data_IF_313127318625
#
_entry.id   IF_313127318625
#
_cell.length_a   1.000
_cell.length_b   1.000
_cell.length_c   1.000
_cell.angle_alpha   90.00
_cell.angle_beta   90.00
_cell.angle_gamma   90.00
#
_symmetry.space_group_name_H-M   'P 1'
#
loop_
_entity.id
_entity.type
_entity.pdbx_description
1 polymer ?
2 non-polymer ?
3 non-polymer ?
4 water ?
#
# COMPACT_ATOMS: atom_id res chain seq x y z
N UNK A 13 24.16 9.88 -4.67
CA UNK A 13 23.59 11.10 -4.10
C UNK A 13 22.28 10.79 -3.40
N UNK A 14 21.43 11.80 -3.28
CA UNK A 14 20.15 11.61 -2.59
C UNK A 14 19.10 11.05 -3.54
N UNK A 15 17.99 10.61 -2.96
CA UNK A 15 16.93 9.97 -3.73
C UNK A 15 16.30 10.93 -4.72
N UNK A 16 16.08 10.46 -5.94
CA UNK A 16 15.41 11.21 -6.99
C UNK A 16 14.00 10.66 -7.14
N UNK A 17 12.97 11.43 -6.82
CA UNK A 17 11.59 10.91 -6.89
C UNK A 17 11.21 10.56 -8.32
N UNK A 18 10.66 9.37 -8.54
CA UNK A 18 10.15 9.01 -9.87
C UNK A 18 9.01 9.93 -10.30
N UNK A 19 8.68 9.96 -11.57
CA UNK A 19 7.54 10.78 -12.01
C UNK A 19 6.23 10.28 -11.44
N UNK A 20 5.28 11.19 -11.33
CA UNK A 20 3.99 10.87 -10.73
C UNK A 20 3.15 10.01 -11.65
N UNK A 21 2.45 9.05 -11.06
CA UNK A 21 1.53 8.19 -11.79
C UNK A 21 0.24 8.95 -12.07
N UNK A 22 -0.61 8.45 -12.97
CA UNK A 22 -1.86 9.18 -13.27
C UNK A 22 -2.78 9.26 -12.06
N UNK A 23 -3.46 10.40 -11.94
CA UNK A 23 -4.49 10.61 -10.94
C UNK A 23 -5.77 10.98 -11.66
N UNK A 24 -6.83 10.23 -11.37
CA UNK A 24 -8.13 10.46 -11.99
C UNK A 24 -9.12 10.99 -10.95
N UNK A 25 -9.90 11.99 -11.35
CA UNK A 25 -10.91 12.60 -10.51
C UNK A 25 -12.26 12.45 -11.22
N UNK A 26 -12.85 11.26 -11.17
CA UNK A 26 -14.09 11.04 -11.93
C UNK A 26 -15.27 11.83 -11.37
N UNK A 27 -16.14 12.24 -12.28
CA UNK A 27 -17.41 12.81 -11.87
C UNK A 27 -18.33 11.70 -11.36
N UNK A 28 -19.49 12.10 -10.84
CA UNK A 28 -20.46 11.14 -10.34
C UNK A 28 -20.93 10.18 -11.44
N UNK A 29 -20.99 10.66 -12.68
CA UNK A 29 -21.38 9.79 -13.79
C UNK A 29 -20.33 8.71 -14.03
N UNK A 30 -19.05 9.11 -14.10
CA UNK A 30 -17.97 8.16 -14.31
C UNK A 30 -17.73 7.28 -13.09
N UNK A 31 -18.14 7.72 -11.90
CA UNK A 31 -17.96 6.98 -10.66
C UNK A 31 -19.04 5.93 -10.43
N UNK A 32 -19.81 5.58 -11.48
CA UNK A 32 -20.94 4.68 -11.29
C UNK A 32 -20.49 3.28 -10.90
N UNK A 33 -19.49 2.74 -11.60
CA UNK A 33 -19.05 1.37 -11.35
C UNK A 33 -17.54 1.27 -11.56
N UNK A 34 -16.80 0.67 -10.63
CA UNK A 34 -15.34 0.61 -10.79
C UNK A 34 -14.88 -0.21 -11.98
N UNK A 35 -15.56 -1.32 -12.28
CA UNK A 35 -15.13 -2.19 -13.37
C UNK A 35 -15.14 -1.44 -14.70
N UNK A 36 -16.23 -0.74 -15.00
CA UNK A 36 -16.30 0.01 -16.25
C UNK A 36 -15.32 1.18 -16.25
N UNK A 37 -15.13 1.82 -15.10
CA UNK A 37 -14.21 2.95 -15.03
C UNK A 37 -12.77 2.49 -15.24
N UNK A 38 -12.37 1.40 -14.58
CA UNK A 38 -11.02 0.88 -14.75
C UNK A 38 -10.80 0.45 -16.20
N UNK A 39 -11.84 -0.08 -16.84
CA UNK A 39 -11.73 -0.47 -18.23
C UNK A 39 -11.45 0.70 -19.16
N UNK A 40 -12.02 1.87 -18.85
CA UNK A 40 -11.85 3.02 -19.73
C UNK A 40 -10.51 3.74 -19.50
N UNK A 41 -10.01 3.77 -18.26
CA UNK A 41 -8.71 4.37 -18.01
C UNK A 41 -7.56 3.42 -18.32
N UNK A 42 -7.86 2.16 -18.64
CA UNK A 42 -6.83 1.17 -18.88
C UNK A 42 -5.79 1.57 -19.93
N UNK A 43 -6.14 2.17 -21.08
CA UNK A 43 -5.10 2.51 -22.06
C UNK A 43 -3.98 3.36 -21.49
N UNK A 44 -4.27 4.23 -20.52
CA UNK A 44 -3.22 5.03 -19.89
C UNK A 44 -2.65 4.33 -18.66
N UNK A 45 -3.53 3.85 -17.77
CA UNK A 45 -3.07 3.34 -16.49
C UNK A 45 -2.26 2.06 -16.63
N UNK A 46 -2.57 1.21 -17.61
CA UNK A 46 -1.77 0.00 -17.77
C UNK A 46 -0.36 0.31 -18.26
N UNK A 47 -0.14 1.49 -18.83
CA UNK A 47 1.20 1.90 -19.23
C UNK A 47 2.01 2.48 -18.08
N UNK A 48 1.39 2.72 -16.93
CA UNK A 48 2.09 3.20 -15.75
C UNK A 48 2.08 2.21 -14.60
N UNK A 49 1.35 1.10 -14.74
CA UNK A 49 1.29 0.09 -13.69
C UNK A 49 0.34 0.40 -12.56
N UNK A 50 0.46 1.59 -11.97
CA UNK A 50 -0.41 2.01 -10.89
C UNK A 50 -1.08 3.31 -11.28
N UNK A 51 -2.21 3.58 -10.66
CA UNK A 51 -2.89 4.86 -10.80
C UNK A 51 -3.65 5.16 -9.53
N UNK A 52 -4.00 6.44 -9.36
CA UNK A 52 -4.73 6.91 -8.20
C UNK A 52 -6.08 7.44 -8.64
N UNK A 53 -7.12 7.15 -7.86
CA UNK A 53 -8.49 7.55 -8.16
C UNK A 53 -9.04 8.31 -6.96
N UNK A 54 -9.39 9.58 -7.17
CA UNK A 54 -10.00 10.39 -6.13
C UNK A 54 -11.51 10.38 -6.31
N UNK A 55 -12.27 9.83 -5.38
CA UNK A 55 -13.73 9.83 -5.50
C UNK A 55 -14.27 11.25 -5.44
N UNK A 56 -15.53 11.47 -5.81
CA UNK A 56 -16.14 12.80 -5.65
C UNK A 56 -16.06 13.25 -4.20
N UNK A 57 -16.05 14.57 -4.01
CA UNK A 57 -15.82 15.14 -2.69
C UNK A 57 -16.85 14.66 -1.68
N UNK A 58 -18.09 14.45 -2.11
CA UNK A 58 -19.16 14.06 -1.20
C UNK A 58 -19.20 12.56 -0.91
N UNK A 59 -18.33 11.77 -1.54
CA UNK A 59 -18.28 10.32 -1.28
C UNK A 59 -17.34 10.10 -0.12
N UNK A 60 -17.91 9.91 1.08
CA UNK A 60 -17.13 9.74 2.31
C UNK A 60 -17.72 8.59 3.10
N UNK A 61 -17.21 7.38 2.93
CA UNK A 61 -17.70 6.24 3.71
C UNK A 61 -17.28 6.35 5.15
N UNK A 62 -18.16 6.00 6.10
CA UNK A 62 -17.77 6.01 7.50
C UNK A 62 -16.95 4.79 7.88
N UNK A 63 -16.02 4.98 8.80
CA UNK A 63 -15.16 3.90 9.25
C UNK A 63 -15.99 2.93 10.11
N UNK A 64 -16.01 1.66 9.71
CA UNK A 64 -16.93 0.69 10.29
C UNK A 64 -16.24 -0.41 11.10
N UNK A 65 -14.95 -0.27 11.37
CA UNK A 65 -14.27 -1.27 12.19
C UNK A 65 -14.65 -1.13 13.65
N UNK A 66 -14.64 -2.26 14.36
CA UNK A 66 -14.90 -2.29 15.80
C UNK A 66 -13.63 -1.78 16.50
N UNK A 67 -13.54 -0.45 16.63
CA UNK A 67 -12.33 0.18 17.16
C UNK A 67 -12.09 -0.21 18.61
N UNK A 68 -13.17 -0.42 19.38
CA UNK A 68 -13.02 -0.75 20.80
C UNK A 68 -12.25 -2.06 20.98
N UNK A 69 -12.55 -3.07 20.16
CA UNK A 69 -11.96 -4.39 20.29
C UNK A 69 -10.82 -4.65 19.32
N UNK A 70 -10.43 -3.64 18.52
CA UNK A 70 -9.40 -3.82 17.50
C UNK A 70 -8.04 -4.01 18.18
N UNK A 71 -7.60 -5.26 18.29
CA UNK A 71 -6.31 -5.59 18.88
C UNK A 71 -5.50 -6.41 17.88
N UNK A 72 -4.20 -6.14 17.81
CA UNK A 72 -3.36 -6.83 16.84
C UNK A 72 -1.91 -6.78 17.30
N UNK A 73 -1.13 -7.74 16.82
CA UNK A 73 0.30 -7.80 17.06
C UNK A 73 1.04 -7.55 15.75
N UNK A 74 1.57 -6.36 15.52
CA UNK A 74 2.21 -6.06 14.23
C UNK A 74 3.54 -6.77 14.10
N UNK A 75 4.00 -6.86 12.86
CA UNK A 75 5.28 -7.49 12.56
C UNK A 75 6.40 -6.45 12.60
N UNK A 76 7.57 -6.88 13.05
CA UNK A 76 8.73 -6.01 13.19
C UNK A 76 9.46 -5.94 11.86
N UNK A 77 9.82 -4.72 11.45
CA UNK A 77 10.54 -4.49 10.20
C UNK A 77 11.83 -3.74 10.48
N UNK A 78 12.96 -4.36 10.12
CA UNK A 78 14.25 -3.70 10.17
C UNK A 78 14.58 -3.22 8.76
N UNK A 79 14.70 -1.89 8.59
CA UNK A 79 14.78 -1.31 7.26
C UNK A 79 16.00 -1.79 6.50
N UNK A 80 17.14 -1.94 7.18
CA UNK A 80 18.40 -2.26 6.53
C UNK A 80 18.79 -3.73 6.67
N UNK A 81 17.80 -4.63 6.75
CA UNK A 81 18.11 -6.03 7.01
C UNK A 81 18.90 -6.66 5.87
N UNK A 82 18.67 -6.23 4.62
CA UNK A 82 19.40 -6.80 3.50
C UNK A 82 20.82 -6.27 3.40
N UNK A 83 21.05 -5.02 3.82
CA UNK A 83 22.41 -4.49 3.80
C UNK A 83 23.25 -5.03 4.94
N UNK A 84 22.61 -5.52 6.01
CA UNK A 84 23.33 -6.05 7.16
C UNK A 84 23.92 -7.44 6.93
N UNK A 85 23.50 -8.13 5.86
CA UNK A 85 24.03 -9.46 5.57
C UNK A 85 25.15 -9.40 4.53
N UNK A 96 17.57 -9.82 17.98
CA UNK A 96 16.38 -10.62 18.23
C UNK A 96 15.13 -9.75 18.32
N UNK A 97 14.28 -9.84 17.30
CA UNK A 97 13.06 -9.06 17.22
C UNK A 97 11.86 -9.99 17.09
N UNK A 98 10.84 -9.74 17.89
CA UNK A 98 9.64 -10.56 17.88
C UNK A 98 8.38 -9.73 18.13
N UNK A 101 4.63 -7.46 20.87
CA UNK A 101 3.88 -6.34 21.41
C UNK A 101 2.49 -6.24 20.79
N UNK A 102 1.46 -6.45 21.60
CA UNK A 102 0.09 -6.31 21.15
C UNK A 102 -0.37 -4.87 21.36
N UNK A 103 -0.99 -4.29 20.34
CA UNK A 103 -1.51 -2.94 20.39
C UNK A 103 -3.02 -2.95 20.19
N UNK A 104 -3.65 -1.86 20.61
CA UNK A 104 -4.93 -1.45 20.08
C UNK A 104 -4.68 -0.44 18.96
N UNK A 105 -5.75 -0.10 18.23
CA UNK A 105 -5.63 0.96 17.24
C UNK A 105 -5.15 2.27 17.89
N UNK A 106 -5.64 2.56 19.09
CA UNK A 106 -5.25 3.78 19.79
C UNK A 106 -3.79 3.72 20.25
N UNK A 107 -3.40 2.61 20.89
CA UNK A 107 -2.05 2.52 21.42
C UNK A 107 -1.01 2.44 20.30
N UNK A 108 -1.37 1.83 19.17
CA UNK A 108 -0.45 1.81 18.03
C UNK A 108 -0.28 3.21 17.46
N UNK A 109 -1.38 3.98 17.38
CA UNK A 109 -1.27 5.34 16.89
C UNK A 109 -0.44 6.24 17.78
N UNK A 110 -0.56 6.05 19.10
CA UNK A 110 0.28 6.81 20.02
C UNK A 110 1.75 6.48 19.84
N UNK A 111 2.06 5.18 19.71
CA UNK A 111 3.43 4.76 19.44
C UNK A 111 3.92 5.31 18.10
N UNK A 112 3.07 5.26 17.08
CA UNK A 112 3.48 5.67 15.75
C UNK A 112 3.76 7.16 15.69
N UNK A 113 2.86 7.98 16.26
CA UNK A 113 3.04 9.42 16.27
C UNK A 113 4.26 9.81 17.11
N UNK A 114 4.46 9.16 18.25
CA UNK A 114 5.62 9.44 19.08
C UNK A 114 6.92 9.11 18.35
N UNK A 115 6.93 8.00 17.61
CA UNK A 115 8.13 7.62 16.86
C UNK A 115 8.47 8.68 15.82
N UNK A 116 7.48 9.09 15.02
CA UNK A 116 7.76 9.99 13.91
C UNK A 116 8.13 11.38 14.41
N UNK A 117 7.38 11.90 15.39
CA UNK A 117 7.69 13.24 15.91
C UNK A 117 9.06 13.25 16.58
N UNK A 118 9.42 12.16 17.26
CA UNK A 118 10.75 12.09 17.88
C UNK A 118 11.85 11.95 16.84
N UNK A 119 11.59 11.16 15.78
CA UNK A 119 12.60 10.96 14.76
C UNK A 119 12.93 12.25 14.02
N UNK A 120 11.90 12.99 13.60
CA UNK A 120 12.11 14.20 12.82
C UNK A 120 12.14 15.47 13.66
N UNK A 121 11.88 15.36 14.97
CA UNK A 121 11.94 16.50 15.89
C UNK A 121 10.97 17.61 15.47
N UNK A 122 9.78 17.21 15.04
CA UNK A 122 8.75 18.16 14.63
C UNK A 122 7.40 17.44 14.67
N UNK A 123 6.29 18.20 14.71
CA UNK A 123 4.97 17.54 14.66
C UNK A 123 4.82 16.68 13.42
N UNK A 124 4.09 15.58 13.58
CA UNK A 124 4.02 14.57 12.53
C UNK A 124 3.44 15.15 11.24
N UNK A 125 2.45 16.03 11.36
CA UNK A 125 1.81 16.59 10.17
C UNK A 125 2.66 17.64 9.48
N UNK A 126 3.78 18.07 10.08
CA UNK A 126 4.64 19.07 9.49
C UNK A 126 5.82 18.48 8.73
N UNK A 127 6.00 17.17 8.77
CA UNK A 127 7.13 16.54 8.08
C UNK A 127 6.77 16.41 6.59
N UNK A 128 7.56 17.01 5.70
CA UNK A 128 7.25 16.92 4.27
C UNK A 128 7.34 15.47 3.78
N UNK A 129 6.43 15.11 2.85
CA UNK A 129 6.43 13.77 2.31
C UNK A 129 7.73 13.45 1.59
N UNK A 130 8.35 14.46 0.96
CA UNK A 130 9.62 14.24 0.28
C UNK A 130 10.74 13.93 1.26
N UNK A 131 10.67 14.48 2.47
CA UNK A 131 11.72 14.21 3.46
C UNK A 131 11.60 12.79 4.01
N UNK A 132 10.39 12.33 4.30
CA UNK A 132 10.22 10.95 4.74
C UNK A 132 10.69 9.99 3.65
N UNK A 133 10.40 10.33 2.39
CA UNK A 133 10.81 9.48 1.27
C UNK A 133 12.32 9.37 1.17
N UNK A 134 13.02 10.51 1.22
CA UNK A 134 14.48 10.47 1.11
C UNK A 134 15.11 9.79 2.32
N UNK A 135 14.53 9.98 3.50
CA UNK A 135 15.07 9.36 4.71
C UNK A 135 14.82 7.86 4.71
N UNK A 136 13.67 7.42 4.21
CA UNK A 136 13.37 5.99 4.14
C UNK A 136 14.42 5.25 3.32
N UNK A 137 14.74 5.77 2.13
CA UNK A 137 15.67 5.07 1.26
C UNK A 137 17.11 5.21 1.75
N UNK A 138 17.42 6.30 2.45
CA UNK A 138 18.73 6.39 3.09
C UNK A 138 18.88 5.32 4.17
N UNK A 139 17.84 5.14 4.98
CA UNK A 139 17.91 4.16 6.07
C UNK A 139 17.95 2.73 5.53
N UNK A 140 17.28 2.49 4.41
CA UNK A 140 17.25 1.15 3.83
C UNK A 140 18.66 0.70 3.46
N UNK A 141 19.48 1.62 2.97
CA UNK A 141 20.86 1.31 2.58
C UNK A 141 21.87 1.70 3.63
N UNK A 142 21.43 2.25 4.76
CA UNK A 142 22.35 2.68 5.81
C UNK A 142 22.86 1.50 6.62
N UNK A 143 24.19 1.41 6.75
CA UNK A 143 24.81 0.39 7.58
C UNK A 143 25.16 0.91 8.96
N UNK A 144 25.17 2.23 9.18
CA UNK A 144 25.50 2.80 10.47
C UNK A 144 24.30 2.92 11.40
N UNK A 145 23.12 3.19 10.85
CA UNK A 145 21.91 3.36 11.64
C UNK A 145 20.98 2.16 11.41
N UNK A 146 20.48 1.60 12.50
CA UNK A 146 19.57 0.45 12.46
C UNK A 146 18.21 0.92 12.97
N UNK A 147 17.32 1.27 12.04
CA UNK A 147 15.98 1.73 12.39
C UNK A 147 15.02 0.56 12.29
N UNK A 148 14.16 0.43 13.30
CA UNK A 148 13.23 -0.69 13.40
C UNK A 148 11.83 -0.13 13.62
N UNK A 149 10.86 -0.58 12.82
CA UNK A 149 9.48 -0.14 12.91
C UNK A 149 8.58 -1.37 12.95
N UNK A 150 7.28 -1.12 13.06
CA UNK A 150 6.27 -2.17 13.15
C UNK A 150 5.15 -1.89 12.16
N UNK A 151 4.59 -2.96 11.60
CA UNK A 151 3.56 -2.84 10.57
C UNK A 151 2.44 -3.81 10.89
N UNK A 152 1.23 -3.27 11.07
CA UNK A 152 0.06 -4.12 11.21
C UNK A 152 -0.47 -4.54 9.85
N UNK A 153 0.23 -5.44 9.18
CA UNK A 153 -0.04 -5.79 7.80
C UNK A 153 -0.78 -7.13 7.70
N UNK A 154 -1.55 -7.26 6.62
CA UNK A 154 -2.28 -8.49 6.28
C UNK A 154 -3.17 -8.93 7.44
N UNK A 155 -3.91 -7.98 8.00
CA UNK A 155 -4.93 -8.28 9.00
C UNK A 155 -6.23 -8.59 8.28
N UNK A 156 -6.78 -9.77 8.53
CA UNK A 156 -7.99 -10.20 7.83
C UNK A 156 -9.18 -9.35 8.24
N UNK A 157 -9.97 -8.93 7.25
CA UNK A 157 -11.20 -8.20 7.55
C UNK A 157 -12.26 -9.07 8.22
N UNK A 158 -12.06 -10.38 8.24
CA UNK A 158 -12.97 -11.25 8.99
C UNK A 158 -12.72 -11.20 10.49
N UNK A 159 -11.56 -10.71 10.90
CA UNK A 159 -11.22 -10.71 12.33
C UNK A 159 -11.99 -9.63 13.08
N UNK A 160 -11.78 -8.36 12.72
CA UNK A 160 -12.41 -7.24 13.40
C UNK A 160 -13.36 -6.46 12.49
N UNK A 161 -13.70 -7.00 11.33
CA UNK A 161 -14.59 -6.33 10.41
C UNK A 161 -13.83 -5.51 9.37
N UNK A 162 -14.56 -5.11 8.33
CA UNK A 162 -14.01 -4.26 7.30
C UNK A 162 -14.10 -2.79 7.70
N UNK A 163 -13.24 -1.97 7.09
CA UNK A 163 -13.35 -0.54 7.28
C UNK A 163 -14.57 0.06 6.64
N UNK A 164 -15.12 -0.60 5.63
CA UNK A 164 -16.38 -0.23 4.96
C UNK A 164 -17.55 -0.85 5.70
N UNK A 165 -18.70 -0.16 5.74
CA UNK A 165 -19.91 -0.79 6.28
C UNK A 165 -20.35 -1.92 5.36
N UNK A 166 -20.84 -3.00 5.97
CA UNK A 166 -21.31 -4.18 5.22
C UNK A 166 -22.62 -4.64 5.81
N UNK A 167 -23.48 -5.17 4.95
CA UNK A 167 -24.72 -5.79 5.40
C UNK A 167 -24.39 -7.14 6.02
N UNK A 168 -24.05 -7.14 7.29
CA UNK A 168 -23.56 -8.33 7.99
C UNK A 168 -24.42 -8.73 9.17
N UNK A 169 -24.91 -7.78 9.95
CA UNK A 169 -25.58 -8.05 11.19
C UNK A 169 -24.69 -7.99 12.41
N UNK A 170 -23.39 -8.21 12.24
CA UNK A 170 -22.46 -8.07 13.36
C UNK A 170 -22.33 -6.61 13.80
N UNK A 171 -22.58 -5.68 12.90
CA UNK A 171 -22.56 -4.25 13.21
C UNK A 171 -23.76 -3.59 12.54
N UNK A 172 -24.47 -2.76 13.30
CA UNK A 172 -25.63 -2.07 12.75
C UNK A 172 -25.20 -1.06 11.71
N UNK A 173 -25.94 -1.03 10.60
CA UNK A 173 -25.68 -0.09 9.51
C UNK A 173 -26.72 1.01 9.58
N UNK A 174 -26.27 2.25 9.77
CA UNK A 174 -27.16 3.39 9.80
C UNK A 174 -27.70 3.66 8.40
N UNK A 175 -28.83 4.37 8.29
CA UNK A 175 -29.35 4.70 6.95
C UNK A 175 -28.37 5.48 6.11
N UNK A 176 -27.60 6.39 6.72
CA UNK A 176 -26.59 7.15 5.99
C UNK A 176 -25.41 6.28 5.54
N UNK A 177 -25.31 5.04 6.04
CA UNK A 177 -24.23 4.15 5.69
C UNK A 177 -24.61 3.13 4.62
N UNK A 178 -25.91 2.91 4.39
CA UNK A 178 -26.33 1.85 3.48
C UNK A 178 -25.84 2.10 2.06
N UNK A 179 -25.81 3.37 1.63
CA UNK A 179 -25.28 3.70 0.32
C UNK A 179 -23.86 3.18 0.14
N UNK A 180 -23.04 3.27 1.19
CA UNK A 180 -21.66 2.79 1.12
C UNK A 180 -21.58 1.28 1.30
N UNK A 181 -22.52 0.68 2.02
CA UNK A 181 -22.54 -0.78 2.13
C UNK A 181 -22.86 -1.43 0.79
N UNK A 182 -23.59 -0.73 -0.08
CA UNK A 182 -23.99 -1.26 -1.38
C UNK A 182 -23.17 -0.69 -2.53
N UNK A 183 -22.23 0.21 -2.25
CA UNK A 183 -21.46 0.84 -3.31
C UNK A 183 -20.54 -0.17 -4.00
N UNK A 184 -20.40 -0.01 -5.31
CA UNK A 184 -19.45 -0.84 -6.05
C UNK A 184 -18.01 -0.57 -5.69
N UNK A 185 -17.71 0.60 -5.12
CA UNK A 185 -16.37 0.92 -4.66
C UNK A 185 -16.09 0.44 -3.24
N UNK A 186 -17.10 -0.08 -2.55
CA UNK A 186 -16.87 -0.85 -1.33
C UNK A 186 -16.08 -2.09 -1.69
N UNK A 187 -14.88 -2.22 -1.11
CA UNK A 187 -13.99 -3.31 -1.50
C UNK A 187 -14.58 -4.69 -1.22
N UNK A 188 -15.57 -4.78 -0.32
CA UNK A 188 -16.25 -6.05 -0.11
C UNK A 188 -17.18 -6.42 -1.25
N UNK A 189 -17.45 -5.49 -2.17
CA UNK A 189 -18.36 -5.73 -3.29
C UNK A 189 -17.63 -5.86 -4.62
N UNK A 190 -16.31 -6.08 -4.57
CA UNK A 190 -15.55 -6.28 -5.79
C UNK A 190 -15.65 -7.74 -6.24
N UNK A 191 -15.69 -7.99 -7.56
CA UNK A 191 -15.67 -9.38 -8.03
C UNK A 191 -14.30 -10.00 -7.82
N UNK A 192 -14.26 -11.15 -7.17
CA UNK A 192 -13.00 -11.76 -6.75
C UNK A 192 -12.87 -13.19 -7.28
N UNK A 193 -13.59 -13.49 -8.36
CA UNK A 193 -13.61 -14.84 -8.92
C UNK A 193 -13.04 -14.82 -10.33
N UNK A 194 -12.13 -15.75 -10.60
CA UNK A 194 -11.59 -15.95 -11.94
C UNK A 194 -12.42 -17.02 -12.66
N UNK A 195 -11.96 -17.46 -13.83
CA UNK A 195 -12.66 -18.47 -14.61
C UNK A 195 -11.95 -19.81 -14.49
N UNK A 196 -12.74 -20.87 -14.29
CA UNK A 196 -12.19 -22.21 -14.16
C UNK A 196 -13.26 -23.26 -14.47
N UNK A 209 -12.17 -14.87 -1.29
CA UNK A 209 -11.20 -13.86 -0.90
C UNK A 209 -11.88 -12.69 -0.20
N UNK A 210 -11.26 -12.20 0.87
CA UNK A 210 -11.78 -11.08 1.63
C UNK A 210 -10.74 -9.97 1.58
N UNK A 211 -11.15 -8.72 1.80
CA UNK A 211 -10.17 -7.64 1.88
C UNK A 211 -9.27 -7.81 3.10
N UNK A 212 -8.06 -7.26 2.98
CA UNK A 212 -7.09 -7.28 4.07
C UNK A 212 -6.84 -5.86 4.56
N UNK A 213 -6.48 -5.75 5.84
CA UNK A 213 -6.31 -4.47 6.50
C UNK A 213 -4.83 -4.22 6.79
N UNK A 214 -4.44 -2.95 6.76
CA UNK A 214 -3.05 -2.54 6.94
C UNK A 214 -3.00 -1.32 7.84
N UNK A 215 -2.46 -1.48 9.04
CA UNK A 215 -2.28 -0.39 9.99
C UNK A 215 -0.81 0.02 9.93
N UNK A 216 -0.54 1.19 9.34
CA UNK A 216 0.82 1.60 9.08
C UNK A 216 1.33 2.64 10.06
N UNK A 217 2.66 2.73 10.12
CA UNK A 217 3.36 3.80 10.81
C UNK A 217 4.47 4.32 9.89
N UNK A 218 5.13 5.38 10.33
CA UNK A 218 6.21 5.93 9.52
C UNK A 218 7.29 4.88 9.27
N UNK A 219 7.66 4.73 8.00
CA UNK A 219 8.72 3.85 7.48
C UNK A 219 8.27 2.40 7.35
N UNK A 220 7.07 2.02 7.80
CA UNK A 220 6.58 0.68 7.53
C UNK A 220 6.36 0.53 6.03
N UNK A 221 6.67 -0.65 5.49
CA UNK A 221 6.82 -0.77 4.04
C UNK A 221 6.37 -2.13 3.55
N UNK A 222 6.20 -2.21 2.23
CA UNK A 222 6.00 -3.47 1.53
C UNK A 222 6.94 -3.51 0.33
N UNK A 223 7.57 -4.65 0.12
CA UNK A 223 8.56 -4.73 -0.94
C UNK A 223 7.93 -5.10 -2.28
N UNK A 224 8.76 -5.07 -3.32
CA UNK A 224 8.28 -5.23 -4.70
C UNK A 224 7.63 -6.59 -4.89
N UNK A 225 6.45 -6.59 -5.48
CA UNK A 225 5.73 -7.83 -5.73
C UNK A 225 4.65 -7.59 -6.78
N UNK A 226 4.17 -8.70 -7.35
CA UNK A 226 2.94 -8.72 -8.13
C UNK A 226 1.97 -9.63 -7.41
N UNK A 227 0.70 -9.56 -7.82
CA UNK A 227 -0.35 -10.33 -7.16
C UNK A 227 -0.37 -11.76 -7.69
N UNK A 228 -0.86 -12.67 -6.84
CA UNK A 228 -1.10 -14.04 -7.28
C UNK A 228 -2.06 -14.04 -8.47
N UNK A 229 -1.78 -14.91 -9.44
CA UNK A 229 -2.54 -15.02 -10.68
C UNK A 229 -2.49 -13.73 -11.51
N UNK A 230 -1.51 -12.87 -11.23
CA UNK A 230 -1.38 -11.57 -11.90
C UNK A 230 -2.66 -10.75 -11.78
N UNK A 231 -3.32 -10.83 -10.63
CA UNK A 231 -4.59 -10.16 -10.47
C UNK A 231 -4.41 -8.65 -10.33
N UNK A 232 -5.48 -7.92 -10.63
CA UNK A 232 -5.59 -6.54 -10.19
C UNK A 232 -5.55 -6.48 -8.67
N UNK A 233 -5.22 -5.30 -8.15
CA UNK A 233 -5.46 -5.00 -6.75
C UNK A 233 -5.98 -3.58 -6.63
N UNK A 234 -6.86 -3.36 -5.67
CA UNK A 234 -7.37 -2.03 -5.37
C UNK A 234 -7.20 -1.78 -3.88
N UNK A 235 -6.74 -0.58 -3.55
CA UNK A 235 -6.35 -0.24 -2.19
C UNK A 235 -6.98 1.10 -1.80
N UNK A 236 -7.68 1.13 -0.67
CA UNK A 236 -8.33 2.32 -0.17
C UNK A 236 -7.73 2.73 1.16
N UNK A 237 -7.34 4.00 1.28
CA UNK A 237 -6.81 4.53 2.52
C UNK A 237 -7.96 5.17 3.30
N UNK A 238 -8.40 4.49 4.36
CA UNK A 238 -9.56 4.97 5.11
C UNK A 238 -9.25 6.28 5.81
N UNK A 239 -8.12 6.36 6.49
CA UNK A 239 -7.74 7.58 7.19
C UNK A 239 -6.24 7.53 7.49
N UNK A 240 -5.71 8.67 7.92
CA UNK A 240 -4.34 8.76 8.36
C UNK A 240 -3.45 9.47 7.37
N UNK A 241 -2.15 9.38 7.62
CA UNK A 241 -1.13 10.00 6.79
C UNK A 241 -0.94 9.20 5.51
N UNK A 242 -0.37 9.81 4.46
CA UNK A 242 -0.37 9.16 3.15
C UNK A 242 0.45 7.87 3.12
N UNK A 243 0.13 7.06 2.11
CA UNK A 243 0.89 5.87 1.77
C UNK A 243 1.59 6.13 0.44
N UNK A 244 2.91 6.04 0.43
CA UNK A 244 3.70 6.33 -0.76
C UNK A 244 3.88 5.06 -1.58
N UNK A 245 3.57 5.14 -2.87
CA UNK A 245 3.59 3.99 -3.77
C UNK A 245 4.67 4.16 -4.84
N UNK A 246 5.16 3.02 -5.33
CA UNK A 246 5.97 2.96 -6.53
C UNK A 246 5.42 1.85 -7.41
N UNK A 247 5.33 2.10 -8.70
CA UNK A 247 4.73 1.14 -9.62
C UNK A 247 5.51 1.03 -10.91
N UNK A 248 5.49 -0.18 -11.48
CA UNK A 248 6.16 -0.46 -12.75
C UNK A 248 5.13 -1.09 -13.70
N UNK A 249 5.00 -0.59 -14.92
CA UNK A 249 4.03 -1.17 -15.85
C UNK A 249 4.38 -2.61 -16.19
N UNK A 250 3.34 -3.36 -16.59
CA UNK A 250 3.50 -4.79 -16.81
C UNK A 250 4.43 -5.10 -17.97
N UNK A 251 4.57 -4.19 -18.94
CA UNK A 251 5.46 -4.46 -20.07
C UNK A 251 6.92 -4.45 -19.66
N UNK A 252 7.25 -3.95 -18.47
CA UNK A 252 8.61 -3.98 -17.96
C UNK A 252 8.79 -4.98 -16.83
N UNK A 253 7.86 -5.93 -16.67
CA UNK A 253 7.94 -6.87 -15.57
C UNK A 253 9.18 -7.75 -15.67
N UNK A 254 9.45 -8.27 -16.87
CA UNK A 254 10.64 -9.11 -17.04
C UNK A 254 11.92 -8.31 -16.82
N UNK A 255 11.93 -7.05 -17.25
CA UNK A 255 13.10 -6.20 -17.03
C UNK A 255 13.37 -6.00 -15.55
N UNK A 256 12.31 -5.78 -14.76
CA UNK A 256 12.49 -5.63 -13.32
C UNK A 256 13.01 -6.91 -12.69
N UNK A 257 12.45 -8.06 -13.09
CA UNK A 257 12.87 -9.33 -12.51
C UNK A 257 14.33 -9.65 -12.83
N UNK A 258 14.80 -9.25 -14.02
CA UNK A 258 16.21 -9.47 -14.36
C UNK A 258 17.12 -8.56 -13.54
N UNK A 259 16.73 -7.30 -13.34
CA UNK A 259 17.50 -6.41 -12.50
C UNK A 259 17.51 -6.91 -11.07
N UNK A 260 16.35 -7.34 -10.56
CA UNK A 260 16.26 -7.85 -9.21
C UNK A 260 17.13 -9.10 -9.05
N UNK A 261 17.16 -9.96 -10.06
CA UNK A 261 17.97 -11.17 -9.98
C UNK A 261 19.46 -10.86 -10.08
N UNK A 262 19.83 -9.84 -10.85
CA UNK A 262 21.24 -9.50 -11.01
C UNK A 262 21.82 -8.89 -9.74
N UNK A 263 21.01 -8.15 -8.98
CA UNK A 263 21.52 -7.42 -7.82
C UNK A 263 21.12 -8.05 -6.48
N UNK A 264 20.31 -9.10 -6.49
CA UNK A 264 19.96 -9.77 -5.26
C UNK A 264 21.15 -10.61 -4.78
N UNK A 265 21.27 -10.81 -3.47
CA UNK A 265 22.32 -11.71 -2.96
C UNK A 265 22.19 -13.11 -3.54
N UNK A 266 23.33 -13.80 -3.65
CA UNK A 266 23.35 -15.12 -4.29
C UNK A 266 22.44 -16.12 -3.58
N UNK A 267 22.26 -15.97 -2.26
CA UNK A 267 21.43 -16.91 -1.52
C UNK A 267 19.96 -16.78 -1.88
N UNK A 268 19.52 -15.59 -2.27
CA UNK A 268 18.12 -15.35 -2.60
C UNK A 268 17.85 -15.30 -4.09
N UNK A 269 18.89 -15.19 -4.92
CA UNK A 269 18.69 -15.03 -6.36
C UNK A 269 18.00 -16.23 -6.98
N UNK A 270 18.29 -17.42 -6.49
CA UNK A 270 17.73 -18.66 -7.04
C UNK A 270 16.41 -19.06 -6.38
N UNK A 271 15.89 -18.26 -5.45
CA UNK A 271 14.66 -18.62 -4.76
C UNK A 271 13.45 -18.43 -5.68
N UNK A 272 12.42 -19.26 -5.50
CA UNK A 272 11.17 -19.03 -6.24
C UNK A 272 10.63 -17.64 -5.98
N UNK A 273 9.93 -17.10 -6.98
CA UNK A 273 9.49 -15.71 -6.91
C UNK A 273 8.55 -15.45 -5.74
N UNK A 274 7.71 -16.43 -5.40
CA UNK A 274 6.78 -16.26 -4.27
C UNK A 274 7.53 -16.09 -2.96
N UNK A 275 8.69 -16.72 -2.82
CA UNK A 275 9.53 -16.56 -1.65
C UNK A 275 10.47 -15.36 -1.75
N UNK A 276 11.07 -15.16 -2.92
CA UNK A 276 11.94 -14.00 -3.11
C UNK A 276 11.19 -12.70 -2.86
N UNK A 277 9.91 -12.66 -3.23
CA UNK A 277 9.08 -11.47 -3.03
C UNK A 277 8.92 -11.07 -1.58
N UNK A 278 9.41 -11.88 -0.64
CA UNK A 278 9.39 -11.48 0.76
C UNK A 278 10.52 -10.52 1.11
N UNK A 279 11.59 -10.47 0.31
CA UNK A 279 12.75 -9.65 0.61
C UNK A 279 13.18 -8.83 -0.60
N UNK A 280 12.25 -8.57 -1.51
CA UNK A 280 12.57 -7.83 -2.74
C UNK A 280 12.46 -6.31 -2.51
N UNK A 281 13.34 -5.80 -1.66
CA UNK A 281 13.42 -4.37 -1.41
C UNK A 281 14.52 -3.79 -2.30
N UNK A 282 14.18 -2.75 -3.05
CA UNK A 282 15.12 -2.15 -3.99
C UNK A 282 14.77 -0.69 -4.21
N UNK A 283 15.77 0.17 -4.11
CA UNK A 283 15.58 1.59 -4.36
C UNK A 283 15.07 1.80 -5.79
N UNK A 284 14.00 2.58 -5.98
CA UNK A 284 13.49 2.80 -7.34
C UNK A 284 14.51 3.43 -8.27
N UNK A 285 15.44 4.24 -7.76
CA UNK A 285 16.45 4.83 -8.63
C UNK A 285 17.36 3.78 -9.25
N UNK A 286 17.59 2.66 -8.55
CA UNK A 286 18.39 1.58 -9.11
C UNK A 286 17.68 0.96 -10.31
N UNK A 287 16.36 0.77 -10.20
CA UNK A 287 15.59 0.26 -11.34
C UNK A 287 15.59 1.26 -12.48
N UNK A 288 15.39 2.55 -12.16
CA UNK A 288 15.38 3.57 -13.20
C UNK A 288 16.72 3.68 -13.91
N UNK A 289 17.82 3.49 -13.17
CA UNK A 289 19.15 3.53 -13.78
C UNK A 289 19.35 2.36 -14.75
N UNK A 290 18.63 1.26 -14.56
CA UNK A 290 18.70 0.11 -15.45
C UNK A 290 17.62 0.14 -16.53
N UNK A 291 16.98 1.28 -16.73
CA UNK A 291 15.99 1.43 -17.78
C UNK A 291 14.58 1.00 -17.42
N UNK A 292 14.32 0.67 -16.16
CA UNK A 292 12.97 0.26 -15.75
C UNK A 292 12.13 1.51 -15.52
N UNK A 293 10.99 1.66 -16.19
CA UNK A 293 10.11 2.80 -15.90
C UNK A 293 9.41 2.62 -14.56
N UNK A 294 9.52 3.64 -13.71
CA UNK A 294 8.94 3.62 -12.38
C UNK A 294 8.13 4.90 -12.19
N UNK A 295 6.94 4.76 -11.61
CA UNK A 295 6.09 5.90 -11.26
C UNK A 295 5.80 5.85 -9.77
N UNK A 296 5.49 7.01 -9.20
CA UNK A 296 5.24 7.15 -7.77
C UNK A 296 3.92 7.86 -7.55
N UNK A 297 3.44 7.81 -6.31
CA UNK A 297 2.31 8.62 -5.88
C UNK A 297 2.24 8.62 -4.36
N UNK A 298 1.65 9.68 -3.82
CA UNK A 298 1.27 9.75 -2.41
C UNK A 298 -0.23 9.54 -2.33
N UNK A 299 -0.65 8.38 -1.82
CA UNK A 299 -2.06 8.07 -1.66
C UNK A 299 -2.55 8.70 -0.36
N UNK A 300 -3.41 9.69 -0.45
CA UNK A 300 -3.91 10.38 0.73
C UNK A 300 -5.23 9.73 1.19
N UNK A 301 -5.65 10.12 2.39
CA UNK A 301 -6.87 9.57 2.97
C UNK A 301 -8.06 9.80 2.05
N UNK A 302 -8.86 8.75 1.86
CA UNK A 302 -10.02 8.82 1.01
C UNK A 302 -9.78 8.56 -0.45
N UNK A 303 -8.57 8.14 -0.83
CA UNK A 303 -8.21 7.92 -2.22
C UNK A 303 -7.91 6.44 -2.47
N UNK A 304 -8.18 6.02 -3.70
CA UNK A 304 -7.92 4.67 -4.16
C UNK A 304 -6.63 4.60 -4.96
N UNK A 305 -5.94 3.45 -4.85
CA UNK A 305 -4.84 3.11 -5.73
C UNK A 305 -5.16 1.77 -6.37
N UNK A 306 -5.06 1.71 -7.70
CA UNK A 306 -5.31 0.48 -8.45
C UNK A 306 -4.00 0.03 -9.07
N UNK A 307 -3.65 -1.25 -8.89
CA UNK A 307 -2.50 -1.85 -9.54
C UNK A 307 -3.01 -2.78 -10.63
N UNK A 308 -2.40 -2.70 -11.81
CA UNK A 308 -2.88 -3.47 -12.94
C UNK A 308 -2.20 -4.83 -13.00
N UNK A 309 -2.72 -5.77 -13.79
CA UNK A 309 -2.15 -7.12 -13.83
C UNK A 309 -0.66 -7.12 -14.12
N UNK A 310 0.08 -7.83 -13.29
CA UNK A 310 1.53 -8.01 -13.40
C UNK A 310 2.29 -6.69 -13.31
N UNK A 311 1.70 -5.68 -12.66
CA UNK A 311 2.37 -4.42 -12.40
C UNK A 311 3.05 -4.51 -11.04
N UNK A 312 4.38 -4.59 -11.05
CA UNK A 312 5.14 -4.64 -9.81
C UNK A 312 4.95 -3.34 -9.04
N UNK A 313 4.79 -3.46 -7.73
CA UNK A 313 4.60 -2.29 -6.89
C UNK A 313 5.22 -2.50 -5.52
N UNK A 314 5.59 -1.38 -4.90
CA UNK A 314 6.15 -1.37 -3.56
C UNK A 314 5.83 -0.01 -2.93
N UNK A 315 6.15 0.14 -1.66
CA UNK A 315 5.91 1.42 -1.05
C UNK A 315 6.14 1.39 0.47
N UNK A 316 5.80 2.52 1.07
CA UNK A 316 5.96 2.70 2.51
C UNK A 316 4.94 3.72 2.99
N UNK A 317 4.70 3.74 4.29
CA UNK A 317 3.73 4.66 4.88
C UNK A 317 4.42 5.88 5.46
N UNK A 318 3.80 7.05 5.26
CA UNK A 318 4.32 8.29 5.80
C UNK A 318 4.09 8.42 7.30
N UNK A 319 3.11 7.69 7.83
CA UNK A 319 2.81 7.79 9.24
C UNK A 319 1.63 6.90 9.60
N UNK A 320 1.04 7.17 10.76
CA UNK A 320 -0.10 6.39 11.23
C UNK A 320 -1.26 6.47 10.26
N UNK A 321 -1.66 5.32 9.70
CA UNK A 321 -2.76 5.29 8.76
C UNK A 321 -3.43 3.92 8.78
N UNK A 322 -4.46 3.77 7.96
CA UNK A 322 -5.28 2.55 7.94
C UNK A 322 -5.76 2.34 6.52
N UNK A 323 -5.35 1.22 5.91
CA UNK A 323 -5.67 0.92 4.53
C UNK A 323 -6.39 -0.42 4.43
N UNK A 324 -7.14 -0.59 3.35
CA UNK A 324 -7.84 -1.82 3.06
C UNK A 324 -7.64 -2.15 1.59
N UNK A 325 -7.40 -3.43 1.29
CA UNK A 325 -7.05 -3.81 -0.07
C UNK A 325 -7.63 -5.18 -0.38
N UNK A 326 -7.89 -5.41 -1.68
CA UNK A 326 -8.40 -6.69 -2.15
C UNK A 326 -7.94 -6.88 -3.58
N UNK A 327 -7.76 -8.15 -3.96
CA UNK A 327 -7.43 -8.51 -5.33
C UNK A 327 -8.72 -8.82 -6.10
N UNK A 328 -8.72 -8.47 -7.38
CA UNK A 328 -9.88 -8.73 -8.21
C UNK A 328 -9.42 -9.00 -9.65
N UNK A 329 -10.27 -9.68 -10.40
CA UNK A 329 -10.01 -10.00 -11.80
C UNK A 329 -11.13 -9.45 -12.66
N UNK A 330 -10.79 -9.12 -13.91
CA UNK A 330 -11.76 -8.59 -14.86
C UNK A 330 -12.03 -9.57 -15.99
#
# INVERSE_FOLDING_TARGET
HNMAGVGPGGYAAEFVPPPECPVFEPSWEEFTDPLSFIGRIRPLAEKTGICKIRPPKDWQPPFACEVKSFRFTPRVQRLNELEAMTRVRPREAFGFEQAVREYTLQSFGEMADNFKSDYFNMPVHMVPTELVEKEFWRLVSSIEEDVIVEYGADISSKDFGSGFPVKDGRRKILPEEEEYALSGWNLNNMPVLEQSVLAHINVDISGMKVPWLYVGMCFSSFCWHIEDHWSYSINYLHWGEPKTWYGVPSHAAEQLEEVMRELAPELFESQPDLLHQLVTIMNPNVLMEHGVPVYRTNQCAGEFVVTFPRAYHSGFNQGYNFAEAVNFCT
#
